data_IF_657749488440
#
_entry.id   IF_657749488440
#
_cell.length_a   1.000
_cell.length_b   1.000
_cell.length_c   1.000
_cell.angle_alpha   90.00
_cell.angle_beta   90.00
_cell.angle_gamma   90.00
#
_symmetry.space_group_name_H-M   'P 1'
#
loop_
_entity.id
_entity.type
_entity.pdbx_description
1 polymer ?
#
# COMPACT_ATOMS: atom_id res chain seq x y z
N UNK A 1 -42.76 1.31 44.12
CA UNK A 1 -41.34 1.10 44.25
C UNK A 1 -40.87 1.00 42.19
N UNK A 2 -41.05 2.19 42.20
CA UNK A 2 -40.06 2.99 42.42
C UNK A 2 -38.88 2.74 41.08
N UNK A 3 -39.03 3.33 39.93
CA UNK A 3 -37.98 3.54 38.53
C UNK A 3 -37.27 4.50 38.67
N UNK A 4 -35.95 3.89 39.31
CA UNK A 4 -34.70 4.75 39.10
C UNK A 4 -35.10 6.12 38.10
N UNK A 5 -34.37 7.44 38.24
CA UNK A 5 -34.57 8.83 37.84
C UNK A 5 -33.00 8.66 36.39
N UNK A 6 -33.44 9.84 35.46
CA UNK A 6 -32.46 9.65 34.61
C UNK A 6 -31.29 10.84 35.09
N UNK A 7 -30.39 10.63 34.83
CA UNK A 7 -28.71 11.43 35.37
C UNK A 7 -29.64 12.62 34.07
N UNK A 8 -29.35 14.28 34.47
CA UNK A 8 -29.10 15.46 33.75
C UNK A 8 -28.08 15.57 32.83
N UNK A 9 -28.14 16.00 32.16
CA UNK A 9 -27.36 16.20 30.73
C UNK A 9 -26.92 17.64 30.73
N UNK A 10 -25.73 18.33 31.17
CA UNK A 10 -25.10 19.18 31.61
C UNK A 10 -25.37 20.37 29.88
N UNK A 11 -26.16 20.14 29.18
CA UNK A 11 -25.89 20.99 27.80
C UNK A 11 -27.05 21.31 26.97
N UNK A 12 -27.43 21.72 28.24
CA UNK A 12 -29.02 22.26 27.07
C UNK A 12 -28.92 23.93 27.75
N UNK A 13 -29.31 24.76 26.56
CA UNK A 13 -29.32 25.61 26.33
C UNK A 13 -29.22 27.58 27.08
N UNK A 14 -29.13 28.19 26.23
CA UNK A 14 -29.15 28.96 26.43
C UNK A 14 -28.77 30.36 25.32
N UNK A 15 -29.02 30.52 24.23
CA UNK A 15 -28.69 31.85 23.01
C UNK A 15 -28.90 33.20 23.72
N UNK A 16 -29.05 34.33 23.13
CA UNK A 16 -27.63 35.18 22.42
C UNK A 16 -28.28 37.02 22.97
N UNK A 17 -27.07 37.36 22.71
CA UNK A 17 -27.18 39.14 23.22
C UNK A 17 -26.32 39.88 22.33
N UNK A 18 -26.20 40.61 21.00
CA UNK A 18 -26.20 41.95 21.04
C UNK A 18 -24.98 42.85 21.91
N UNK A 19 -24.35 43.46 21.05
CA UNK A 19 -23.56 44.52 21.38
C UNK A 19 -22.45 45.33 20.15
N UNK A 20 -22.67 45.59 18.79
CA UNK A 20 -21.93 46.83 18.39
C UNK A 20 -21.91 48.11 19.35
N UNK A 21 -20.65 48.75 19.26
CA UNK A 21 -21.04 50.27 18.64
C UNK A 21 -20.81 50.72 17.42
N UNK A 22 -20.92 51.63 16.83
CA UNK A 22 -21.28 52.25 15.54
C UNK A 22 -19.90 53.80 16.15
N UNK A 23 -19.19 54.55 15.71
CA UNK A 23 -19.14 55.54 15.37
C UNK A 23 -18.23 56.37 14.26
N UNK A 24 -18.78 56.91 13.21
CA UNK A 24 -18.48 58.03 12.42
C UNK A 24 -17.31 58.32 11.54
N UNK A 25 -18.30 58.23 9.87
CA UNK A 25 -17.48 58.84 9.15
C UNK A 25 -16.75 60.12 9.68
N UNK A 26 -15.68 60.28 8.43
CA UNK A 26 -15.25 61.69 7.53
C UNK A 26 -15.08 61.61 6.24
N UNK A 27 -15.77 62.40 5.38
CA UNK A 27 -15.25 62.22 4.21
C UNK A 27 -14.09 63.39 3.80
N UNK A 28 -13.71 62.96 2.67
CA UNK A 28 -12.56 63.95 2.21
C UNK A 28 -11.97 63.91 0.90
N UNK A 29 -12.54 64.68 0.07
CA UNK A 29 -12.33 64.22 -1.59
C UNK A 29 -10.69 64.51 -1.58
N UNK A 30 -10.14 63.74 -2.61
CA UNK A 30 -9.58 64.16 -3.58
C UNK A 30 -8.57 63.41 -4.53
N UNK A 31 -9.37 63.57 -6.37
CA UNK A 31 -8.80 63.04 -7.22
C UNK A 31 -7.23 63.66 -7.71
N UNK A 32 -6.78 61.87 -7.94
CA UNK A 32 -5.29 61.90 -8.62
C UNK A 32 -5.20 60.79 -9.26
N UNK A 33 -5.00 61.04 -10.31
CA UNK A 33 -5.14 59.49 -11.85
C UNK A 33 -3.81 59.66 -12.07
N UNK A 34 -3.29 58.46 -11.89
CA UNK A 34 -1.93 57.80 -12.66
C UNK A 34 -1.57 56.69 -12.53
N UNK A 35 -1.59 55.45 -13.44
CA UNK A 35 -0.38 54.66 -13.21
C UNK A 35 -0.33 53.23 -12.63
N UNK A 36 -1.04 52.14 -13.24
CA UNK A 36 -1.12 50.72 -13.13
C UNK A 36 0.96 50.50 -13.21
N UNK A 37 1.24 50.00 -12.48
CA UNK A 37 2.20 48.83 -12.26
C UNK A 37 1.69 48.04 -11.20
N UNK A 38 0.66 46.67 -11.70
CA UNK A 38 0.43 45.89 -11.36
C UNK A 38 1.61 44.83 -11.54
N UNK A 39 2.20 44.70 -10.22
CA UNK A 39 3.49 43.65 -9.86
C UNK A 39 2.16 43.06 -9.61
N UNK A 40 2.71 41.60 -10.15
CA UNK A 40 2.01 40.10 -9.86
C UNK A 40 2.21 39.88 -8.38
N UNK A 41 1.45 39.52 -8.02
CA UNK A 41 1.73 39.34 -6.28
C UNK A 41 2.41 38.47 -6.57
N UNK A 42 3.64 37.76 -5.78
CA UNK A 42 4.07 36.60 -5.96
C UNK A 42 2.97 35.62 -4.94
N UNK A 43 2.04 35.04 -5.88
CA UNK A 43 1.29 34.06 -4.92
C UNK A 43 2.66 32.82 -4.80
N UNK A 44 3.22 33.50 -3.77
CA UNK A 44 4.38 32.64 -2.90
C UNK A 44 2.92 30.90 -2.82
N UNK A 45 3.78 30.13 -3.84
CA UNK A 45 3.20 28.85 -3.24
C UNK A 45 3.08 28.43 -2.06
N UNK A 46 2.27 28.52 -0.81
CA UNK A 46 2.35 28.31 0.46
C UNK A 46 2.75 26.22 -0.21
N UNK A 47 3.61 25.92 0.14
CA UNK A 47 4.21 24.67 -0.41
C UNK A 47 3.95 24.33 1.28
N UNK A 48 2.72 24.49 1.77
CA UNK A 48 1.99 23.81 3.14
C UNK A 48 1.94 22.39 2.96
N UNK A 49 2.54 21.48 2.47
CA UNK A 49 2.66 20.33 2.31
C UNK A 49 2.93 19.96 3.95
N UNK A 50 1.97 19.65 4.72
CA UNK A 50 2.42 18.94 6.14
C UNK A 50 3.04 17.74 5.82
N UNK A 51 4.37 17.69 6.32
CA UNK A 51 5.05 16.72 6.83
C UNK A 51 4.20 16.03 7.36
N UNK A 52 2.93 15.01 7.65
CA UNK A 52 2.23 13.67 7.69
C UNK A 52 3.07 13.04 7.15
N UNK A 53 4.51 12.76 7.93
CA UNK A 53 4.98 11.34 7.65
C UNK A 53 3.88 10.07 6.87
N UNK A 54 3.63 10.08 5.57
CA UNK A 54 2.36 9.62 5.44
C UNK A 54 2.81 7.81 5.07
N UNK A 55 2.50 7.40 5.80
CA UNK A 55 2.84 5.72 5.64
C UNK A 55 2.76 5.03 4.47
N UNK A 56 3.44 4.20 4.49
CA UNK A 56 3.74 3.80 2.37
C UNK A 56 2.26 3.40 2.51
N UNK A 57 1.92 2.84 1.42
CA UNK A 57 0.72 2.31 0.91
C UNK A 57 0.62 0.69 1.78
N UNK A 58 -0.48 0.17 2.20
CA UNK A 58 -0.21 -1.12 2.78
C UNK A 58 -1.60 -1.74 3.75
N UNK A 59 -2.07 -2.92 3.65
CA UNK A 59 -2.64 -3.84 4.08
C UNK A 59 -2.26 -5.05 4.65
N UNK A 60 -1.92 -4.74 6.08
CA UNK A 60 -1.91 -5.43 7.00
C UNK A 60 -2.79 -6.40 7.31
N UNK A 61 -3.89 -6.42 7.35
CA UNK A 61 -4.89 -7.33 8.17
C UNK A 61 -5.28 -7.95 6.10
N UNK A 62 -4.72 -8.07 5.47
CA UNK A 62 -4.58 -8.88 4.08
C UNK A 62 -3.57 -9.56 4.01
N UNK A 63 -2.54 -8.76 4.33
CA UNK A 63 -0.94 -9.73 4.59
C UNK A 63 -1.14 -11.36 5.55
N UNK A 64 -1.77 -10.63 6.62
CA UNK A 64 -2.22 -11.85 7.66
C UNK A 64 -3.26 -12.64 7.01
N UNK A 65 -3.79 -12.13 6.54
CA UNK A 65 -5.10 -13.03 5.75
C UNK A 65 -4.64 -13.90 4.95
N UNK A 66 -3.52 -13.26 3.77
CA UNK A 66 -2.94 -14.41 3.10
C UNK A 66 -1.88 -15.09 3.68
N UNK A 67 -1.10 -15.10 4.76
CA UNK A 67 0.05 -16.19 5.09
C UNK A 67 -1.07 -16.99 5.72
N UNK A 68 -2.25 -16.61 7.11
CA UNK A 68 -3.23 -17.41 7.28
C UNK A 68 -3.39 -18.94 6.14
N UNK A 69 -4.40 -17.85 5.21
CA UNK A 69 -4.71 -18.96 3.87
C UNK A 69 -3.54 -19.91 3.98
N UNK A 70 -2.40 -19.88 3.11
CA UNK A 70 -1.37 -20.63 2.95
C UNK A 70 -0.98 -21.62 4.09
N UNK A 71 -1.07 -21.06 5.58
CA UNK A 71 -0.97 -21.91 6.59
C UNK A 71 -1.80 -23.29 6.36
N UNK A 72 -3.08 -22.80 5.95
CA UNK A 72 -4.41 -23.80 6.21
C UNK A 72 -4.57 -24.63 5.15
N UNK A 73 -4.37 -24.22 4.22
CA UNK A 73 -4.66 -25.32 2.59
C UNK A 73 -2.83 -25.18 1.51
N UNK A 74 -2.74 -25.84 1.21
CA UNK A 74 -1.60 -25.95 0.33
C UNK A 74 -1.90 -25.73 -1.39
N UNK A 75 -3.69 -25.96 -1.47
CA UNK A 75 -3.98 -25.03 -2.49
C UNK A 75 -3.70 -23.52 -2.84
N UNK A 76 -3.92 -22.71 -1.67
CA UNK A 76 -4.08 -21.56 -1.25
C UNK A 76 -2.72 -21.10 -1.80
N UNK A 77 -1.41 -21.90 -1.54
CA UNK A 77 -0.08 -21.67 -1.25
C UNK A 77 0.22 -21.55 -3.17
N UNK A 78 -0.30 -22.45 -3.57
CA UNK A 78 -0.37 -22.57 -5.20
C UNK A 78 -1.14 -21.32 -5.92
N UNK A 79 -2.12 -20.97 -5.26
CA UNK A 79 -3.09 -19.46 -6.25
C UNK A 79 -2.34 -18.34 -5.43
N UNK A 80 -1.48 -18.49 -4.03
CA UNK A 80 -1.35 -16.99 -3.41
C UNK A 80 0.44 -16.76 -4.60
N UNK A 81 1.21 -17.95 -4.78
CA UNK A 81 2.54 -17.32 -5.70
C UNK A 81 1.99 -16.89 -7.10
N UNK A 82 1.15 -17.36 -7.63
CA UNK A 82 1.26 -16.79 -9.11
C UNK A 82 0.43 -15.24 -8.67
N UNK A 83 0.08 -14.75 -7.43
CA UNK A 83 -0.50 -13.23 -7.58
C UNK A 83 0.53 -12.11 -7.23
N UNK A 84 1.44 -13.08 -6.06
CA UNK A 84 2.23 -11.71 -5.14
C UNK A 84 3.83 -12.64 -4.68
N UNK A 85 4.75 -11.95 -4.99
CA UNK A 85 6.07 -12.09 -4.00
C UNK A 85 6.31 -11.92 -2.97
N UNK A 86 7.62 -12.18 -2.55
CA UNK A 86 7.98 -11.79 -1.20
C UNK A 86 7.58 -10.47 -0.64
N UNK A 87 9.09 -9.89 -1.56
CA UNK A 87 9.24 -8.67 -1.20
C UNK A 87 7.78 -7.20 -1.76
N UNK A 88 6.66 -8.18 -1.83
CA UNK A 88 5.29 -7.58 -2.38
C UNK A 88 4.56 -6.76 -0.96
N UNK A 89 5.18 -7.96 0.64
CA UNK A 89 4.43 -7.57 1.55
C UNK A 89 5.31 -6.38 2.13
N UNK A 90 4.61 -5.63 3.02
CA UNK A 90 5.12 -3.99 3.28
C UNK A 90 5.72 -4.59 5.13
N UNK A 91 5.34 -5.66 5.54
CA UNK A 91 6.37 -6.19 6.94
C UNK A 91 6.89 -7.23 6.63
N UNK A 92 8.32 -6.78 6.90
CA UNK A 92 9.44 -7.58 6.56
C UNK A 92 9.76 -9.28 7.79
N UNK A 93 8.87 -9.18 8.79
CA UNK A 93 8.35 -10.49 8.65
C UNK A 93 7.32 -11.28 8.25
N UNK A 94 6.24 -10.53 7.39
CA UNK A 94 5.47 -11.30 7.04
C UNK A 94 5.64 -11.91 5.26
N UNK A 95 7.08 -11.46 4.93
CA UNK A 95 8.00 -11.45 3.71
C UNK A 95 8.81 -12.92 4.30
N UNK A 96 9.20 -12.77 5.36
CA UNK A 96 10.25 -13.84 6.38
C UNK A 96 9.56 -15.24 6.37
N UNK A 97 8.00 -15.35 6.78
CA UNK A 97 7.06 -16.10 6.76
C UNK A 97 6.78 -16.51 5.57
N UNK A 98 6.68 -15.76 4.65
CA UNK A 98 6.32 -16.21 3.20
C UNK A 98 6.97 -17.05 2.42
N UNK A 99 8.46 -16.41 2.53
CA UNK A 99 9.72 -17.71 2.37
C UNK A 99 9.14 -18.93 2.66
N UNK A 100 9.48 -18.75 3.77
CA UNK A 100 9.70 -20.26 4.61
C UNK A 100 8.53 -21.05 4.20
N UNK A 101 7.28 -20.40 4.30
CA UNK A 101 6.06 -21.40 3.52
C UNK A 101 6.66 -22.04 2.27
N UNK A 102 7.41 -20.99 1.29
CA UNK A 102 7.62 -21.75 -0.05
C UNK A 102 8.83 -22.51 -0.17
N UNK A 103 9.94 -22.22 1.18
CA UNK A 103 10.67 -23.70 0.71
C UNK A 103 10.03 -24.78 1.00
N UNK A 104 9.36 -24.67 2.06
CA UNK A 104 8.24 -26.42 2.96
C UNK A 104 7.52 -26.91 1.39
N UNK A 105 6.73 -26.01 1.01
CA UNK A 105 5.62 -26.33 -0.13
C UNK A 105 6.87 -26.92 -1.57
N UNK A 106 7.94 -25.87 -1.51
CA UNK A 106 9.04 -26.93 -2.64
C UNK A 106 9.54 -28.19 -2.35
N UNK A 107 9.32 -28.01 -1.34
CA UNK A 107 10.05 -29.70 -0.85
C UNK A 107 9.06 -30.74 -1.09
N UNK A 108 7.74 -29.84 -0.90
CA UNK A 108 6.76 -30.84 -0.43
C UNK A 108 6.66 -31.28 0.97
N UNK A 109 6.67 -30.30 2.11
CA UNK A 109 6.81 -30.75 3.23
C UNK A 109 5.30 -29.72 3.25
N UNK A 110 4.29 -30.09 4.31
CA UNK A 110 3.28 -29.28 4.82
C UNK A 110 3.88 -28.13 5.47
N UNK A 111 2.73 -26.98 5.08
CA UNK A 111 3.46 -25.44 5.35
C UNK A 111 2.48 -24.98 6.61
N UNK A 112 2.55 -25.43 7.46
CA UNK A 112 1.81 -25.35 8.82
C UNK A 112 2.19 -24.69 9.84
N UNK A 113 1.43 -23.82 10.43
CA UNK A 113 2.44 -23.20 11.64
C UNK A 113 3.23 -23.62 12.63
N UNK A 114 3.33 -25.34 12.45
CA UNK A 114 4.83 -25.59 13.84
C UNK A 114 5.50 -26.35 12.88
N UNK A 115 5.23 -26.58 11.31
CA UNK A 115 6.18 -26.88 10.64
C UNK A 115 7.51 -25.95 9.87
N UNK A 116 6.33 -24.78 9.74
CA UNK A 116 6.83 -23.08 9.80
C UNK A 116 7.46 -22.90 10.70
N UNK A 117 7.10 -23.03 11.85
CA UNK A 117 7.56 -22.49 13.43
C UNK A 117 9.09 -23.32 13.28
N UNK A 118 9.44 -24.40 12.91
CA UNK A 118 10.27 -25.25 12.92
C UNK A 118 11.79 -25.07 12.01
N UNK A 119 11.18 -24.85 10.91
CA UNK A 119 11.79 -24.31 9.67
C UNK A 119 12.08 -22.98 10.13
N UNK A 120 11.39 -22.00 10.66
CA UNK A 120 11.69 -20.74 11.21
C UNK A 120 13.17 -20.49 12.07
N UNK A 121 12.84 -21.46 13.25
CA UNK A 121 14.03 -21.63 14.25
C UNK A 121 15.15 -22.27 13.70
N UNK A 122 14.88 -23.39 12.79
CA UNK A 122 16.56 -23.88 11.74
C UNK A 122 16.89 -23.00 11.18
N UNK A 123 16.74 -21.52 10.95
CA UNK A 123 16.83 -20.19 10.45
C UNK A 123 17.82 -19.91 11.17
N UNK A 124 17.13 -19.28 12.78
CA UNK A 124 17.22 -18.03 13.74
C UNK A 124 16.16 -17.22 13.35
N UNK A 125 15.40 -17.03 12.74
CA UNK A 125 14.83 -16.32 11.94
C UNK A 125 13.07 -15.91 12.94
N UNK A 126 13.27 -16.85 13.58
CA UNK A 126 11.99 -17.37 14.22
C UNK A 126 11.29 -16.03 15.30
N UNK A 127 12.46 -15.17 15.91
CA UNK A 127 11.90 -14.06 16.80
C UNK A 127 11.89 -12.91 16.32
N UNK A 128 12.13 -12.36 14.92
CA UNK A 128 11.94 -11.47 13.70
C UNK A 128 10.77 -11.97 13.56
N UNK A 129 9.68 -12.62 13.24
CA UNK A 129 8.22 -12.70 12.64
C UNK A 129 7.61 -12.48 14.41
N UNK A 130 8.10 -12.42 15.93
CA UNK A 130 7.03 -12.80 16.73
C UNK A 130 6.94 -14.03 17.56
N UNK A 131 7.55 -14.94 16.95
CA UNK A 131 7.79 -16.49 17.65
C UNK A 131 6.80 -17.06 17.02
N UNK A 132 6.69 -19.00 17.61
CA UNK A 132 5.21 -19.27 17.02
C UNK A 132 4.35 -19.08 17.24
N UNK A 133 4.21 -18.54 18.40
CA UNK A 133 2.19 -18.20 18.61
C UNK A 133 1.50 -16.96 17.61
N UNK A 134 2.61 -16.37 16.98
CA UNK A 134 2.25 -15.21 15.69
C UNK A 134 1.63 -15.99 14.39
N UNK A 135 2.64 -17.36 14.30
CA UNK A 135 1.97 -17.90 13.42
C UNK A 135 0.35 -18.62 13.65
N UNK A 136 0.34 -18.87 14.61
CA UNK A 136 -1.10 -19.26 15.05
C UNK A 136 -2.60 -18.11 14.98
N UNK A 137 -1.44 -17.16 14.96
CA UNK A 137 -2.09 -15.34 14.58
C UNK A 137 -2.90 -15.46 13.82
N UNK A 138 -1.79 -15.49 12.62
CA UNK A 138 -2.12 -15.63 11.69
C UNK A 138 -3.10 -17.07 10.93
N UNK A 139 -3.21 -17.71 11.20
CA UNK A 139 -4.38 -18.66 10.79
C UNK A 139 -6.01 -18.41 11.58
N UNK A 140 -5.26 -17.68 13.12
CA UNK A 140 -6.95 -17.46 13.24
C UNK A 140 -7.77 -16.04 12.30
N UNK A 141 -7.22 -15.27 11.84
CA UNK A 141 -7.24 -13.77 11.30
C UNK A 141 -7.78 -14.21 9.78
N UNK A 142 -8.05 -15.53 9.24
CA UNK A 142 -8.44 -15.37 8.13
C UNK A 142 -9.69 -16.34 8.27
N UNK A 143 -10.76 -15.82 7.44
CA UNK A 143 -12.09 -16.29 7.62
C UNK A 143 -12.14 -17.89 6.78
N UNK A 144 -11.67 -17.91 5.90
CA UNK A 144 -11.48 -19.22 5.01
C UNK A 144 -9.92 -19.33 3.90
N UNK A 145 -9.27 -20.24 3.95
CA UNK A 145 -8.67 -20.73 3.10
C UNK A 145 -8.67 -20.37 1.75
N UNK A 146 -10.31 -20.22 1.25
CA UNK A 146 -10.44 -20.12 -0.03
C UNK A 146 -10.65 -18.64 -0.67
N UNK A 147 -10.25 -18.21 0.56
CA UNK A 147 -10.24 -16.49 0.34
C UNK A 147 -8.44 -16.04 -0.10
N UNK A 148 -7.93 -16.52 0.01
CA UNK A 148 -5.75 -16.25 0.50
C UNK A 148 -5.92 -15.14 -1.01
N UNK A 149 -6.50 -16.18 -2.35
CA UNK A 149 -5.87 -15.43 -3.51
C UNK A 149 -6.81 -13.91 -3.54
N UNK A 150 -7.43 -13.52 -2.44
CA UNK A 150 -8.36 -12.24 -3.21
C UNK A 150 -7.41 -11.53 -2.26
N UNK A 151 -7.50 -12.04 -0.97
CA UNK A 151 -6.31 -10.89 -0.40
C UNK A 151 -5.33 -10.43 -0.72
N UNK A 152 -4.17 -11.63 -1.87
CA UNK A 152 -3.21 -11.95 -2.61
C UNK A 152 -3.34 -10.59 -3.31
N UNK A 153 -4.47 -10.21 -4.39
CA UNK A 153 -4.75 -9.05 -4.82
C UNK A 153 -4.51 -7.46 -3.79
N UNK A 154 -5.36 -7.93 -2.76
CA UNK A 154 -5.30 -6.50 -2.43
C UNK A 154 -3.55 -6.20 -2.29
N UNK A 155 -2.76 -7.28 -1.30
CA UNK A 155 -1.19 -7.07 -0.97
C UNK A 155 -0.04 -6.41 -2.31
N UNK A 156 -0.47 -6.85 -3.43
CA UNK A 156 -0.55 -6.85 -4.33
C UNK A 156 -0.55 -5.53 -4.84
N UNK A 157 -1.79 -5.06 -4.73
CA UNK A 157 -2.34 -3.85 -4.97
C UNK A 157 -1.30 -2.47 -4.58
N UNK A 158 -1.51 -2.84 -3.21
CA UNK A 158 -0.48 -1.44 -2.22
C UNK A 158 0.94 -1.71 -2.66
N UNK A 159 1.42 -3.44 -2.59
CA UNK A 159 2.64 -3.09 -3.11
C UNK A 159 3.17 -2.26 -4.63
N UNK A 160 2.32 -1.98 -5.55
CA UNK A 160 2.60 -1.75 -6.48
C UNK A 160 2.35 -0.16 -6.30
N UNK A 161 1.34 0.44 -5.36
CA UNK A 161 1.03 1.90 -4.79
C UNK A 161 2.45 2.39 -4.37
N UNK A 162 2.69 1.39 -3.25
CA UNK A 162 4.37 1.73 -2.48
C UNK A 162 5.50 1.50 -3.82
N UNK A 163 5.71 0.91 -4.61
CA UNK A 163 6.62 1.28 -5.73
C UNK A 163 6.54 2.06 -5.98
N UNK A 164 5.43 2.72 -6.63
CA UNK A 164 4.92 3.89 -7.35
C UNK A 164 5.35 5.19 -6.27
N UNK A 165 5.25 5.62 -4.94
CA UNK A 165 5.97 6.74 -4.17
C UNK A 165 7.66 6.31 -4.06
N UNK A 166 8.02 5.15 -4.05
CA UNK A 166 9.65 5.22 -4.06
C UNK A 166 9.59 5.74 -5.51
N UNK A 167 9.10 4.98 -6.68
CA UNK A 167 10.22 5.34 -7.77
C UNK A 167 9.95 7.16 -8.05
N UNK A 168 8.69 8.03 -7.47
CA UNK A 168 8.37 9.09 -7.43
C UNK A 168 9.37 10.26 -6.58
N UNK A 169 9.94 9.26 -5.56
CA UNK A 169 10.98 9.95 -4.59
C UNK A 169 11.71 10.19 -5.68
N UNK A 170 12.47 8.85 -6.01
CA UNK A 170 14.12 8.52 -6.31
C UNK A 170 14.07 10.14 -7.71
N UNK A 171 12.74 10.02 -8.46
CA UNK A 171 13.13 10.77 -9.75
C UNK A 171 12.83 12.11 -8.81
N UNK A 172 12.37 12.59 -8.23
CA UNK A 172 12.58 13.94 -7.54
C UNK A 172 13.91 14.21 -7.02
N UNK A 173 14.95 12.98 -6.62
CA UNK A 173 15.63 13.32 -6.11
C UNK A 173 16.99 13.55 -6.70
N UNK A 174 16.83 12.82 -8.51
CA UNK A 174 17.85 13.07 -9.82
C UNK A 174 17.70 14.54 -10.01
N UNK A 175 16.16 14.82 -10.26
CA UNK A 175 15.86 16.49 -10.44
C UNK A 175 16.38 17.05 -9.19
N UNK A 176 17.01 17.02 -8.26
CA UNK A 176 17.99 17.98 -7.49
C UNK A 176 18.85 17.79 -7.26
N UNK A 177 19.70 16.39 -7.56
CA UNK A 177 20.73 16.32 -8.05
C UNK A 177 21.53 17.00 -8.97
N UNK A 178 20.81 16.84 -10.00
CA UNK A 178 21.15 17.43 -11.83
C UNK A 178 22.49 17.37 -11.77
N UNK A 179 23.23 15.79 -11.52
CA UNK A 179 24.40 15.39 -11.81
C UNK A 179 24.27 14.10 -12.88
N UNK A 180 24.82 14.71 -14.43
CA UNK A 180 24.69 14.23 -15.80
C UNK A 180 24.16 15.16 -16.42
N UNK A 181 24.18 14.17 -17.92
CA UNK A 181 23.50 14.89 -19.18
C UNK A 181 22.14 14.64 -18.45
N UNK A 182 21.46 16.06 -19.45
CA UNK A 182 19.78 15.91 -19.06
C UNK A 182 18.92 14.80 -19.65
N UNK A 183 19.39 13.85 -20.44
CA UNK A 183 19.26 13.23 -21.49
C UNK A 183 18.89 11.47 -20.79
N UNK A 184 20.45 11.44 -19.87
CA UNK A 184 20.90 10.45 -18.80
C UNK A 184 20.11 10.26 -17.96
N UNK A 185 19.84 11.71 -17.46
CA UNK A 185 18.64 11.81 -15.92
C UNK A 185 16.88 11.54 -16.39
N UNK A 186 16.59 11.87 -17.70
CA UNK A 186 15.27 11.68 -18.10
C UNK A 186 15.14 9.57 -18.24
N UNK A 187 15.83 9.74 -19.06
CA UNK A 187 16.32 8.06 -19.77
C UNK A 187 16.01 7.37 -18.26
N UNK A 188 16.86 7.70 -17.21
CA UNK A 188 17.18 6.56 -16.36
C UNK A 188 15.72 6.85 -14.83
N UNK A 189 14.90 8.25 -15.02
CA UNK A 189 13.72 8.62 -14.91
C UNK A 189 12.46 7.31 -15.40
N UNK A 190 12.38 7.33 -16.67
CA UNK A 190 11.79 6.50 -17.23
C UNK A 190 11.76 4.82 -17.02
N UNK A 191 13.48 5.05 -16.80
CA UNK A 191 13.26 3.16 -16.49
C UNK A 191 12.81 2.80 -14.93
N UNK A 192 12.97 3.89 -14.18
CA UNK A 192 11.89 3.72 -12.66
C UNK A 192 11.03 3.90 -12.70
N UNK A 193 9.95 4.60 -13.65
CA UNK A 193 8.48 4.65 -14.09
C UNK A 193 8.24 2.68 -14.16
N UNK A 194 8.92 2.79 -15.56
CA UNK A 194 8.67 1.62 -15.95
C UNK A 194 8.75 0.24 -15.27
N UNK A 195 9.73 0.25 -14.28
CA UNK A 195 10.12 -0.79 -13.61
C UNK A 195 8.82 -0.88 -12.32
N UNK A 196 7.97 -0.24 -11.96
CA UNK A 196 6.51 0.02 -10.85
C UNK A 196 5.37 -1.21 -11.61
N UNK A 197 5.43 -1.35 -13.04
CA UNK A 197 4.69 -2.08 -13.49
C UNK A 197 4.63 -3.36 -14.58
N UNK A 198 5.81 -3.27 -13.86
CA UNK A 198 6.91 -4.95 -15.41
C UNK A 198 6.74 -6.36 -14.11
N UNK A 199 6.26 -6.43 -13.04
CA UNK A 199 5.98 -7.56 -12.28
C UNK A 199 4.40 -8.28 -12.78
N UNK A 200 4.29 -8.37 -13.85
CA UNK A 200 2.39 -8.54 -14.09
C UNK A 200 2.87 -9.75 -14.80
N UNK A 201 4.15 -10.09 -15.51
CA UNK A 201 4.56 -10.91 -16.34
C UNK A 201 5.12 -12.13 -15.85
N UNK A 202 4.16 -13.10 -15.27
CA UNK A 202 4.25 -14.35 -15.56
C UNK A 202 3.23 -14.66 -16.46
N UNK A 203 3.74 -14.40 -17.73
CA UNK A 203 2.70 -14.72 -19.13
C UNK A 203 2.99 -16.14 -19.31
N UNK A 204 1.62 -17.29 -19.14
CA UNK A 204 1.73 -18.03 -19.66
C UNK A 204 2.68 -18.77 -20.97
N UNK A 205 3.98 -19.08 -20.73
CA UNK A 205 4.62 -19.50 -21.87
C UNK A 205 3.90 -20.89 -21.43
N UNK A 206 3.16 -21.28 -22.66
CA UNK A 206 2.56 -22.69 -22.77
C UNK A 206 3.53 -22.88 -24.29
N UNK A 207 4.66 -24.19 -24.32
CA UNK A 207 5.58 -24.33 -24.99
C UNK A 207 4.57 -24.61 -26.59
N UNK A 208 5.49 -24.14 -27.35
CA UNK A 208 5.05 -23.58 -28.64
C UNK A 208 4.20 -25.08 -29.09
N UNK A 209 4.59 -26.13 -28.81
CA UNK A 209 3.89 -27.63 -28.80
C UNK A 209 2.59 -27.80 -28.54
N UNK A 210 2.19 -27.07 -27.75
CA UNK A 210 0.55 -27.51 -26.89
C UNK A 210 0.22 -26.29 -27.68
N UNK A 211 0.49 -25.15 -28.03
CA UNK A 211 -0.35 -24.28 -28.76
C UNK A 211 -0.44 -25.08 -30.65
N UNK A 212 0.88 -25.58 -30.96
CA UNK A 212 0.35 -26.13 -32.47
C UNK A 212 -0.72 -27.03 -32.43
N UNK A 213 -0.76 -28.10 -31.63
CA UNK A 213 -1.32 -29.24 -31.69
C UNK A 213 -3.08 -29.39 -31.78
N UNK A 214 -3.20 -28.10 -31.03
CA UNK A 214 -5.04 -27.63 -31.20
C UNK A 214 -4.82 -26.62 -33.07
N UNK A 215 -4.27 -25.41 -33.10
CA UNK A 215 -4.45 -24.91 -34.66
C UNK A 215 -3.37 -25.98 -35.46
N UNK A 216 -3.48 -27.12 -35.67
CA UNK A 216 -3.35 -28.19 -36.89
C UNK A 216 -4.38 -28.70 -36.72
N UNK A 217 -5.19 -29.05 -35.70
CA UNK A 217 -6.73 -29.63 -35.70
C UNK A 217 -7.88 -28.64 -36.47
N UNK A 218 -7.50 -27.82 -35.98
CA UNK A 218 -8.72 -26.54 -36.83
C UNK A 218 -8.54 -26.21 -38.17
N UNK A 219 -7.11 -26.61 -39.25
CA UNK A 219 -6.77 -26.59 -40.53
C UNK A 219 -7.37 -27.22 -40.66
N UNK A 220 -7.03 -29.14 -40.39
CA UNK A 220 -7.57 -30.63 -40.66
C UNK A 220 -9.19 -30.36 -40.88
N UNK A 221 -9.97 -29.54 -40.09
CA UNK A 221 -11.30 -29.54 -40.16
C UNK A 221 -11.91 -29.35 -41.72
#
# INVERSE_FOLDING_TARGET
MSIPEPLDDPWTETGPGDRLPVSRQRRGDRKGREDRHDRGSDEAWDSGAPSFERVPPQDVDAEQSVLGGMLLSKDAIAEVVEVIKGHDFYRPAHETVFTAILDLYAKGEPADPITVAAELVKRGEITKVGGAPYLHTLVQSVPTAANASYYAEIVHERAVLRRLVEAGTKITQMGYAADGDVDEIVNSAQAEIYAVTEQRTSEDYLPLGDIMEGALDEIEA
#
